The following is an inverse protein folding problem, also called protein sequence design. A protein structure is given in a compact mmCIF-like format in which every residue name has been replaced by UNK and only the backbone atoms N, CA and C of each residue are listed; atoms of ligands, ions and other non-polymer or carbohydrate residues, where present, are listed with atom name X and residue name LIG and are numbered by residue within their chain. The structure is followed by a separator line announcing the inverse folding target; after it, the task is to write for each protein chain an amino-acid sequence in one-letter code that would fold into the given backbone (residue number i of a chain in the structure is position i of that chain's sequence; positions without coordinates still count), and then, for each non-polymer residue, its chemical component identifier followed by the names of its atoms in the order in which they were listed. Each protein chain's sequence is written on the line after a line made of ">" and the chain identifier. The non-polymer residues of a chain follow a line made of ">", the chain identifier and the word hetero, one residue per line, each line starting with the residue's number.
data_IF_080226753907
#
_entry.id   IF_080226753907
#
_cell.length_a   1.000
_cell.length_b   1.000
_cell.length_c   1.000
_cell.angle_alpha   90.00
_cell.angle_beta   90.00
_cell.angle_gamma   90.00
#
_symmetry.space_group_name_H-M   'P 1'
#
loop_
_entity.id
_entity.type
_entity.pdbx_description
1 polymer ?
#
# COMPACT_ATOMS: atom_id res chain seq x y z
N UNK A 1 12.46 -19.13 12.32
CA UNK A 1 12.38 -17.71 12.17
C UNK A 1 11.83 -17.22 13.97
N UNK A 2 12.16 -16.42 14.66
CA UNK A 2 12.54 -15.97 15.58
C UNK A 2 10.70 -15.13 15.44
N UNK A 3 9.38 -15.28 16.41
CA UNK A 3 8.54 -14.35 16.56
C UNK A 3 8.31 -13.44 17.80
N UNK A 4 8.85 -12.00 17.58
CA UNK A 4 8.49 -11.26 16.33
C UNK A 4 9.91 -11.53 15.89
N UNK A 5 9.47 -11.15 14.67
CA UNK A 5 11.13 -11.00 13.17
C UNK A 5 11.68 -10.23 13.28
N UNK A 6 11.09 -8.51 13.50
CA UNK A 6 11.44 -7.50 14.08
C UNK A 6 12.20 -7.04 15.38
N UNK A 7 13.09 -6.18 15.62
CA UNK A 7 13.17 -5.95 17.26
C UNK A 7 12.15 -4.88 17.55
N UNK A 8 11.66 -5.75 18.82
CA UNK A 8 10.65 -5.14 19.75
C UNK A 8 10.24 -3.58 20.52
N UNK A 9 11.38 -2.89 19.91
CA UNK A 9 11.39 -1.56 19.48
C UNK A 9 11.21 -0.82 17.79
N UNK A 10 10.89 -1.40 17.04
CA UNK A 10 10.15 -1.13 15.83
C UNK A 10 8.69 -1.50 16.30
N UNK A 11 8.31 -0.32 15.16
CA UNK A 11 6.82 -0.23 15.08
C UNK A 11 6.20 -0.30 13.56
N UNK A 12 6.23 -1.25 12.77
CA UNK A 12 6.41 -1.11 11.34
C UNK A 12 4.55 -2.11 11.21
N UNK A 13 3.35 -1.29 11.29
CA UNK A 13 2.19 -1.91 10.96
C UNK A 13 2.16 -1.94 9.58
N UNK A 14 0.83 -2.74 9.06
CA UNK A 14 0.97 -3.07 7.64
C UNK A 14 1.97 -3.15 7.27
N UNK A 15 2.54 -4.04 7.13
CA UNK A 15 3.99 -4.30 6.77
C UNK A 15 3.58 -4.76 5.09
N UNK A 16 3.76 -5.08 4.15
CA UNK A 16 3.53 -5.14 2.95
C UNK A 16 4.88 -6.35 2.35
N UNK A 17 5.19 -7.34 2.46
CA UNK A 17 6.61 -8.16 2.45
C UNK A 17 6.53 -8.14 0.57
N UNK A 18 7.54 -7.64 -0.25
CA UNK A 18 7.62 -8.12 -1.91
C UNK A 18 9.28 -8.73 -1.99
N UNK A 19 9.75 -9.28 -2.57
CA UNK A 19 10.59 -10.25 -3.05
C UNK A 19 11.62 -9.52 -4.36
N UNK A 20 12.53 -8.77 -4.20
CA UNK A 20 13.79 -8.73 -5.10
C UNK A 20 14.89 -8.91 -5.40
N UNK A 21 15.63 -9.59 -6.54
CA UNK A 21 16.17 -10.28 -6.16
C UNK A 21 16.66 -11.61 -5.38
N UNK A 22 17.48 -11.56 -4.50
CA UNK A 22 17.69 -12.83 -3.10
C UNK A 22 17.13 -12.27 -1.98
N UNK A 23 16.44 -11.10 -1.73
CA UNK A 23 15.86 -10.83 -0.73
C UNK A 23 14.36 -10.52 -0.36
N UNK A 24 13.96 -10.71 0.84
CA UNK A 24 12.59 -10.36 1.11
C UNK A 24 12.93 -8.64 1.99
N UNK A 25 11.87 -7.82 1.35
CA UNK A 25 11.63 -6.41 1.71
C UNK A 25 10.48 -6.21 2.61
N UNK A 26 10.22 -5.93 4.05
CA UNK A 26 8.65 -5.39 4.57
C UNK A 26 9.24 -3.80 4.11
N UNK A 27 8.01 -3.14 3.31
CA UNK A 27 7.73 -1.85 3.23
C UNK A 27 6.37 -1.79 4.47
N UNK A 28 6.45 -0.93 5.19
CA UNK A 28 5.41 -0.60 6.08
C UNK A 28 5.09 1.21 7.08
N UNK A 29 4.11 1.49 7.01
CA UNK A 29 4.00 2.86 7.83
C UNK A 29 4.88 2.46 8.82
N UNK A 30 4.40 3.80 9.85
CA UNK A 30 5.30 3.84 11.57
C UNK A 30 4.95 4.15 12.08
N UNK A 31 4.60 3.41 13.28
CA UNK A 31 3.48 4.25 14.47
C UNK A 31 4.92 5.00 15.64
N UNK A 32 4.02 5.71 15.88
CA UNK A 32 5.15 6.54 16.65
C UNK A 32 5.10 6.08 18.45
N UNK A 33 6.28 6.05 19.45
CA UNK A 33 6.00 5.44 20.47
C UNK A 33 4.99 6.72 21.14
N UNK A 34 4.28 6.43 22.03
CA UNK A 34 3.51 7.05 23.28
C UNK A 34 3.01 8.37 22.22
N UNK A 35 2.38 8.07 21.16
CA UNK A 35 1.57 8.68 20.66
C UNK A 35 0.26 7.97 20.50
N UNK A 36 -0.82 8.60 20.82
CA UNK A 36 -2.34 8.21 20.18
C UNK A 36 -2.71 8.26 18.98
N UNK A 37 -2.42 8.89 17.78
CA UNK A 37 -2.29 8.56 16.87
C UNK A 37 -1.38 7.33 16.22
N UNK A 38 -2.00 6.54 15.66
CA UNK A 38 -1.58 5.50 14.71
C UNK A 38 -0.75 6.45 13.33
N UNK A 39 0.22 5.50 12.45
CA UNK A 39 1.16 5.87 11.57
C UNK A 39 1.72 7.72 11.87
N UNK A 40 2.09 7.42 11.09
CA UNK A 40 3.94 8.79 11.12
C UNK A 40 4.07 9.33 9.83
N UNK A 41 4.58 10.63 9.46
CA UNK A 41 5.36 11.73 8.58
C UNK A 41 5.73 10.54 7.31
N UNK A 42 6.11 8.97 7.60
CA UNK A 42 7.74 8.68 7.44
C UNK A 42 7.15 7.00 7.06
N UNK A 43 7.26 6.12 6.06
CA UNK A 43 7.59 5.24 5.64
C UNK A 43 8.60 4.46 6.10
N UNK A 44 8.93 3.14 6.53
CA UNK A 44 10.03 2.52 6.71
C UNK A 44 10.60 1.39 5.67
N UNK A 45 11.86 0.68 5.75
CA UNK A 45 11.71 -0.68 5.20
C UNK A 45 13.04 -1.51 5.97
N UNK A 46 12.35 -2.59 5.95
CA UNK A 46 13.61 -3.41 6.56
C UNK A 46 13.57 -5.19 5.37
N UNK A 47 14.66 -5.61 4.86
CA UNK A 47 15.01 -6.42 4.45
C UNK A 47 15.73 -7.62 5.31
N UNK A 48 15.89 -8.77 4.62
CA UNK A 48 16.38 -10.20 4.87
C UNK A 48 16.73 -10.94 3.38
N UNK A 49 17.71 -11.43 3.59
CA UNK A 49 18.29 -12.69 2.71
C UNK A 49 16.93 -13.58 2.50
N UNK A 50 16.56 -14.44 1.47
CA UNK A 50 15.34 -14.95 1.27
C UNK A 50 15.87 -16.45 2.00
N UNK A 51 16.70 -16.75 1.94
CA UNK A 51 17.89 -18.26 2.73
C UNK A 51 17.72 -17.98 4.17
N UNK A 52 17.92 -16.40 4.60
CA UNK A 52 18.18 -15.91 6.28
C UNK A 52 17.09 -15.05 6.90
N UNK A 53 15.82 -15.32 6.62
CA UNK A 53 15.06 -14.65 7.36
C UNK A 53 15.07 -14.20 9.09
N UNK A 54 16.31 -14.77 9.60
CA UNK A 54 16.81 -14.24 11.38
C UNK A 54 17.57 -12.76 10.89
N UNK A 55 18.21 -12.58 10.03
CA UNK A 55 19.37 -11.01 9.68
C UNK A 55 18.57 -10.47 8.85
N UNK A 56 17.71 -9.34 9.64
CA UNK A 56 17.28 -8.31 9.04
C UNK A 56 17.98 -7.34 8.96
N UNK A 57 17.94 -6.07 8.54
CA UNK A 57 18.83 -4.90 7.90
C UNK A 57 17.60 -3.93 8.00
N UNK A 58 17.75 -2.94 8.68
CA UNK A 58 17.21 -1.84 8.86
C UNK A 58 17.55 -0.76 7.82
N UNK A 59 16.81 -0.41 6.81
CA UNK A 59 17.10 0.90 5.76
C UNK A 59 16.61 2.29 6.20
N UNK A 60 15.64 2.09 7.60
CA UNK A 60 15.53 3.56 8.25
C UNK A 60 13.94 4.02 7.62
N UNK A 61 14.09 5.15 7.57
CA UNK A 61 13.01 5.73 6.47
C UNK A 61 13.55 6.09 5.31
N UNK A 62 12.29 5.21 3.83
CA UNK A 62 12.63 5.35 2.68
C UNK A 62 11.69 6.47 2.40
N UNK A 63 10.33 7.03 2.84
CA UNK A 63 9.98 7.90 2.20
C UNK A 63 9.25 8.88 3.29
N UNK A 64 8.94 9.96 3.11
CA UNK A 64 8.49 11.29 3.78
C UNK A 64 7.50 11.93 3.21
N UNK A 65 6.64 12.72 4.23
CA UNK A 65 5.73 13.45 3.94
C UNK A 65 6.70 14.86 4.21
N UNK A 66 7.01 15.00 5.84
CA UNK A 66 7.53 15.78 6.46
C UNK A 66 9.09 15.74 6.98
N UNK A 67 9.75 16.15 7.06
CA UNK A 67 11.14 16.76 7.12
C UNK A 67 11.58 16.07 8.35
N UNK A 68 10.53 17.25 9.56
CA UNK A 68 10.21 16.68 11.10
C UNK A 68 9.13 16.47 11.22
N UNK A 69 8.28 17.01 13.02
CA UNK A 69 7.07 16.97 13.17
C UNK A 69 6.71 18.34 12.97
N UNK A 70 7.47 19.60 12.78
CA UNK A 70 7.06 20.55 12.77
C UNK A 70 7.21 21.26 11.31
N UNK A 71 7.83 21.04 10.16
CA UNK A 71 8.18 21.13 9.30
C UNK A 71 7.55 20.45 7.90
N UNK A 72 6.52 20.77 7.51
CA UNK A 72 5.81 20.16 6.40
C UNK A 72 7.44 19.54 4.68
N UNK A 73 6.89 18.53 4.59
CA UNK A 73 7.83 18.41 3.35
C UNK A 73 7.53 19.23 2.15
N UNK A 74 8.91 19.55 1.65
CA UNK A 74 8.42 20.52 0.28
C UNK A 74 7.48 20.24 -0.59
N UNK A 75 6.27 19.86 -0.22
CA UNK A 75 4.83 19.17 -0.73
C UNK A 75 3.51 19.91 -0.33
N UNK A 76 3.15 20.97 -1.06
CA UNK A 76 2.15 21.39 -1.07
C UNK A 76 0.67 20.72 -1.13
N UNK A 77 0.74 19.40 -1.46
CA UNK A 77 -0.21 18.69 -0.79
C UNK A 77 -0.48 17.78 0.43
N UNK A 78 0.72 18.43 1.54
CA UNK A 78 0.97 17.56 2.30
C UNK A 78 0.44 18.58 3.56
N UNK A 79 -0.37 19.59 3.95
CA UNK A 79 -0.71 20.74 4.49
C UNK A 79 -1.23 20.78 5.93
N UNK A 80 -2.35 19.70 5.38
CA UNK A 80 -3.13 19.38 6.81
C UNK A 80 -3.38 17.73 7.31
N UNK A 81 -3.33 17.06 6.38
CA UNK A 81 -2.87 15.65 6.96
C UNK A 81 -2.20 14.94 5.99
N UNK A 82 -0.82 14.68 6.57
CA UNK A 82 0.16 13.52 5.81
C UNK A 82 0.59 12.46 6.20
N UNK A 83 0.31 12.09 7.78
CA UNK A 83 0.68 10.58 7.90
C UNK A 83 0.93 9.62 6.68
N UNK A 84 1.43 9.04 6.27
CA UNK A 84 1.89 7.61 5.38
C UNK A 84 0.94 6.41 6.10
N UNK A 85 0.54 5.38 5.08
CA UNK A 85 -0.12 4.23 5.81
C UNK A 85 0.10 3.81 4.69
N UNK A 86 0.23 2.11 4.85
CA UNK A 86 0.18 0.99 4.20
C UNK A 86 0.58 0.84 2.86
N UNK A 87 2.10 1.03 2.77
CA UNK A 87 2.76 1.33 1.49
C UNK A 87 2.67 -0.07 0.61
N UNK A 88 2.78 -0.17 -0.63
CA UNK A 88 3.12 -0.91 -1.59
C UNK A 88 4.02 -0.88 -2.32
N UNK A 89 4.92 -1.79 -2.67
CA UNK A 89 6.51 -1.81 -3.63
C UNK A 89 5.86 -2.36 -4.76
N UNK A 90 6.42 -2.03 -5.80
CA UNK A 90 6.58 -2.85 -7.24
C UNK A 90 7.63 -2.32 -8.33
N UNK A 91 8.34 -3.16 -8.52
CA UNK A 91 9.66 -3.52 -9.82
C UNK A 91 8.94 -3.29 -10.94
N UNK A 92 9.30 -2.27 -11.75
CA UNK A 92 9.12 -2.02 -13.29
C UNK A 92 10.51 -1.72 -13.87
N UNK A 93 10.27 -2.10 -15.00
CA UNK A 93 11.02 -1.38 -16.37
C UNK A 93 13.05 -0.99 -15.34
N UNK A 94 13.04 -1.71 -14.24
CA UNK A 94 14.27 -1.12 -13.50
C UNK A 94 14.01 -0.12 -12.70
N UNK A 95 12.83 0.14 -11.86
CA UNK A 95 12.80 0.99 -11.37
C UNK A 95 11.76 0.56 -10.17
N UNK A 96 11.77 1.11 -8.78
CA UNK A 96 10.61 0.26 -7.53
C UNK A 96 9.90 1.45 -7.70
N UNK A 97 8.30 1.42 -7.31
CA UNK A 97 7.52 2.45 -7.54
C UNK A 97 6.71 1.97 -6.29
N UNK A 98 6.65 3.25 -5.33
CA UNK A 98 6.11 3.32 -3.93
C UNK A 98 4.72 3.99 -4.46
N UNK A 99 3.70 2.98 -3.76
CA UNK A 99 2.28 3.25 -3.70
C UNK A 99 2.11 3.40 -2.19
N UNK A 100 1.10 4.46 -1.86
CA UNK A 100 0.86 4.87 -0.17
C UNK A 100 -0.76 5.99 -0.18
N UNK A 101 -0.81 5.66 0.41
CA UNK A 101 -2.25 6.50 1.38
C UNK A 101 -1.65 7.49 1.92
N UNK A 102 -2.61 8.67 1.63
CA UNK A 102 -2.49 9.87 2.84
C UNK A 102 -3.87 10.15 3.43
N UNK A 103 -3.98 10.44 4.40
CA UNK A 103 -5.47 10.66 4.87
C UNK A 103 -5.85 12.24 4.69
N UNK A 104 -6.67 12.70 3.72
CA UNK A 104 -6.74 13.91 3.35
C UNK A 104 -6.56 14.03 1.81
N UNK A 105 -6.06 13.35 1.65
CA UNK A 105 -5.29 13.22 0.28
C UNK A 105 -5.46 12.14 -0.66
N UNK A 106 -5.57 12.07 -1.74
CA UNK A 106 -6.05 10.89 -2.97
C UNK A 106 -4.83 9.40 -2.99
N UNK A 107 -3.69 9.87 -2.12
CA UNK A 107 -3.05 8.87 -2.31
C UNK A 107 -1.85 9.29 -3.17
N UNK A 108 -0.67 8.81 -3.31
CA UNK A 108 0.77 8.97 -3.88
C UNK A 108 1.26 7.85 -4.44
N UNK A 109 2.36 8.27 -5.70
CA UNK A 109 3.30 7.54 -6.13
C UNK A 109 4.91 8.03 -6.01
N UNK A 110 5.97 7.35 -4.94
CA UNK A 110 7.06 7.90 -5.30
C UNK A 110 8.21 6.44 -6.34
N UNK A 111 9.01 7.21 -6.53
CA UNK A 111 10.17 6.55 -7.59
C UNK A 111 11.48 6.06 -6.55
N UNK A 112 12.18 5.01 -6.96
CA UNK A 112 13.56 4.61 -6.65
C UNK A 112 14.15 3.99 -7.88
N UNK A 113 15.48 4.12 -7.79
CA UNK A 113 16.39 3.14 -8.01
C UNK A 113 16.68 1.89 -7.65
N UNK A 114 16.59 1.81 -6.24
CA UNK A 114 16.52 0.80 -5.49
C UNK A 114 15.75 0.64 -4.12
N UNK A 115 15.01 -0.96 -4.31
CA UNK A 115 14.09 -1.49 -3.57
C UNK A 115 14.14 -0.64 -2.26
N UNK A 116 15.20 -0.67 -1.45
CA UNK A 116 15.63 0.03 -0.12
C UNK A 116 15.24 1.60 -0.05
N UNK A 117 14.73 2.11 -1.50
CA UNK A 117 14.57 3.42 -1.64
C UNK A 117 16.38 4.38 -1.47
N UNK A 118 16.43 5.68 -0.91
CA UNK A 118 15.12 6.66 -0.79
C UNK A 118 14.47 6.60 -2.28
N UNK A 119 13.30 6.99 -1.96
CA UNK A 119 11.50 6.76 -2.57
C UNK A 119 11.37 8.89 -2.75
N UNK A 120 11.59 9.00 -3.88
CA UNK A 120 11.18 10.76 -4.58
C UNK A 120 9.91 10.42 -4.98
N UNK A 121 8.79 11.58 -4.37
CA UNK A 121 7.20 12.01 -4.93
C UNK A 121 7.55 12.07 -6.48
N UNK A 122 6.60 11.22 -7.15
CA UNK A 122 6.85 11.30 -8.70
C UNK A 122 5.56 11.90 -8.32
N UNK A 123 4.28 11.63 -8.17
CA UNK A 123 2.85 12.41 -7.86
C UNK A 123 1.85 11.89 -7.44
N UNK A 124 0.22 12.66 -7.06
CA UNK A 124 -0.76 12.02 -6.53
C UNK A 124 -1.50 11.21 -7.84
N UNK A 125 -2.19 10.52 -7.43
CA UNK A 125 -3.13 9.64 -8.38
C UNK A 125 -3.72 10.34 -9.10
N UNK A 126 -3.99 10.44 -10.26
CA UNK A 126 -4.60 11.23 -11.34
C UNK A 126 -6.09 9.94 -11.98
N UNK A 127 -7.33 10.54 -11.34
CA UNK A 127 -8.19 10.08 -12.25
C UNK A 127 -9.60 10.56 -12.31
N UNK A 128 -10.39 9.82 -12.93
CA UNK A 128 -11.64 10.19 -13.38
C UNK A 128 -12.39 10.02 -12.32
N UNK A 129 -12.23 9.01 -11.85
CA UNK A 129 -13.61 8.52 -10.75
C UNK A 129 -14.04 9.71 -10.09
N UNK A 130 -15.47 9.15 -10.07
CA UNK A 130 -16.89 10.68 -9.33
C UNK A 130 -16.64 10.53 -7.83
N UNK A 131 -15.84 11.64 -7.42
CA UNK A 131 -16.12 11.69 -5.79
C UNK A 131 -16.96 10.90 -5.09
N UNK A 132 -18.32 10.67 -5.65
CA UNK A 132 -19.45 10.34 -5.36
C UNK A 132 -19.19 8.79 -5.29
N UNK A 133 -18.18 8.01 -6.05
CA UNK A 133 -17.54 6.72 -5.38
C UNK A 133 -16.39 6.48 -4.87
N UNK A 134 -15.61 7.50 -5.02
CA UNK A 134 -14.38 7.72 -4.04
C UNK A 134 -14.66 8.00 -2.74
N UNK A 135 -15.83 8.09 -2.58
CA UNK A 135 -16.10 8.26 -0.83
C UNK A 135 -15.62 7.11 0.53
N UNK A 136 -14.47 8.16 1.12
CA UNK A 136 -14.13 7.12 2.21
C UNK A 136 -13.44 6.06 2.03
N UNK A 137 -12.51 6.01 0.85
CA UNK A 137 -11.78 4.50 1.41
C UNK A 137 -11.07 4.08 -0.41
N UNK A 138 -11.30 5.10 -1.68
CA UNK A 138 -10.83 4.64 -2.29
C UNK A 138 -8.96 4.69 -1.95
N UNK A 139 -8.37 3.90 -2.74
CA UNK A 139 -6.47 3.91 -2.25
C UNK A 139 -6.66 3.80 -1.21
N UNK A 140 -6.65 3.30 -0.55
CA UNK A 140 -6.58 2.93 1.43
C UNK A 140 -6.38 1.37 1.07
N UNK A 141 -5.38 1.61 1.30
CA UNK A 141 -4.06 0.30 1.73
C UNK A 141 -3.94 -0.41 -0.06
N UNK A 142 -3.18 0.80 -0.77
CA UNK A 142 -3.10 -0.32 -1.89
C UNK A 142 -2.11 -1.17 -2.23
N UNK A 143 -2.76 -2.55 -2.43
CA UNK A 143 -2.02 -3.64 -3.25
C UNK A 143 -2.01 -3.39 -5.02
N UNK A 144 -0.37 -3.48 -5.40
CA UNK A 144 -0.12 -3.33 -6.31
C UNK A 144 0.17 -4.53 -7.30
N UNK A 145 0.31 -4.99 -8.52
CA UNK A 145 0.59 -5.96 -9.07
C UNK A 145 1.11 -5.68 -10.68
N UNK A 146 2.62 -5.58 -11.07
CA UNK A 146 2.93 -5.66 -12.30
C UNK A 146 2.68 -6.59 -12.97
N UNK A 147 1.51 -6.93 -14.33
CA UNK A 147 1.76 -8.46 -14.75
C UNK A 147 2.65 -8.96 -15.83
N UNK A 148 2.50 -9.73 -16.24
CA UNK A 148 3.41 -10.30 -17.48
C UNK A 148 3.59 -9.61 -18.49
N UNK A 149 2.56 -9.08 -19.05
CA UNK A 149 2.25 -8.29 -20.22
C UNK A 149 2.73 -6.47 -19.66
N UNK A 150 2.94 -6.48 -18.61
CA UNK A 150 3.84 -4.80 -18.27
C UNK A 150 2.45 -4.07 -17.77
N UNK A 151 1.36 -4.45 -17.65
CA UNK A 151 -0.20 -3.96 -17.41
C UNK A 151 0.34 -3.53 -15.71
N UNK A 152 -0.27 -2.59 -15.13
CA UNK A 152 -0.04 -2.64 -13.69
C UNK A 152 -1.65 -2.32 -13.19
N UNK A 153 -1.75 -2.73 -12.07
CA UNK A 153 -3.00 -3.26 -11.40
C UNK A 153 -2.88 -2.58 -9.91
N UNK A 154 -3.89 -1.80 -9.45
CA UNK A 154 -4.07 -1.37 -8.06
C UNK A 154 -5.24 -1.79 -7.19
N UNK A 155 -5.03 -2.86 -6.36
CA UNK A 155 -6.27 -2.79 -5.65
C UNK A 155 -6.45 -2.54 -4.19
N UNK A 156 -7.75 -2.11 -4.16
CA UNK A 156 -7.49 -0.76 -2.51
C UNK A 156 -9.03 -0.64 -2.32
N UNK A 157 -8.69 -0.23 -1.08
CA UNK A 157 -10.29 -0.02 -0.36
C UNK A 157 -10.88 -0.09 1.24
N UNK A 158 -11.39 0.64 1.63
CA UNK A 158 -11.98 0.13 3.20
C UNK A 158 -13.55 -0.32 3.49
N UNK A 159 -14.20 -1.22 3.49
CA UNK A 159 -15.23 -1.48 3.76
C UNK A 159 -15.76 -2.32 2.26
N UNK A 160 -15.05 -1.69 1.09
CA UNK A 160 -15.57 -2.14 0.08
C UNK A 160 -14.33 -2.06 -1.03
N UNK A 161 -13.82 -3.05 -1.85
CA UNK A 161 -13.12 -3.53 -2.17
C UNK A 161 -13.06 -3.28 -3.78
N UNK A 162 -11.97 -2.43 -4.46
CA UNK A 162 -11.55 -2.30 -5.86
C UNK A 162 -10.40 -2.25 -6.55
N UNK A 163 -10.19 -2.32 -7.97
CA UNK A 163 -9.72 -2.91 -8.46
C UNK A 163 -9.53 -1.52 -9.72
N UNK A 164 -9.01 -1.11 -10.04
CA UNK A 164 -8.24 -0.50 -11.49
C UNK A 164 -6.56 -0.99 -12.22
N UNK A 165 -6.76 -0.32 -13.31
CA UNK A 165 -5.81 -0.36 -14.14
C UNK A 165 -4.93 1.37 -13.92
N UNK A 166 -3.60 1.03 -13.60
CA UNK A 166 -2.65 2.09 -14.12
C UNK A 166 -2.01 2.00 -15.29
N UNK A 167 -1.74 3.42 -15.87
CA UNK A 167 -0.87 3.48 -16.83
C UNK A 167 0.41 3.38 -16.68
N UNK A 168 0.93 2.42 -16.97
CA UNK A 168 2.45 1.34 -17.18
C UNK A 168 3.39 2.81 -17.60
N UNK A 169 2.81 3.55 -18.31
CA UNK A 169 3.68 5.25 -18.74
C UNK A 169 3.80 6.07 -17.68
N UNK A 170 2.55 6.59 -16.96
CA UNK A 170 2.51 7.12 -15.52
C UNK A 170 2.26 6.27 -14.87
N UNK A 171 2.62 5.76 -13.85
CA UNK A 171 2.37 5.30 -12.66
C UNK A 171 1.53 5.90 -11.65
N UNK A 172 1.34 6.95 -12.21
CA UNK A 172 0.23 7.87 -11.26
C UNK A 172 -0.92 8.04 -11.61
N UNK A 173 -1.62 7.28 -12.83
CA UNK A 173 -2.87 7.58 -13.66
C UNK A 173 -3.58 6.27 -13.43
N UNK A 174 -4.75 6.62 -12.92
CA UNK A 174 -5.45 5.28 -12.95
C UNK A 174 -6.46 5.40 -14.09
N UNK A 175 -6.25 4.40 -15.06
CA UNK A 175 -7.39 4.58 -17.15
C UNK A 175 -8.33 4.45 -16.44
N UNK A 176 -8.83 5.50 -17.06
CA UNK A 176 -10.36 5.77 -17.07
C UNK A 176 -11.20 4.82 -17.67
N UNK A 177 -12.35 4.20 -16.94
CA UNK A 177 -13.06 3.09 -17.21
C UNK A 177 -12.60 1.80 -17.11
N UNK A 178 -11.66 1.65 -16.15
CA UNK A 178 -11.14 0.10 -16.12
C UNK A 178 -11.12 -0.46 -14.13
N UNK A 179 -11.94 0.86 -13.83
CA UNK A 179 -11.85 0.23 -12.18
C UNK A 179 -13.54 -0.53 -12.48
N UNK A 180 -13.02 -1.57 -11.29
CA UNK A 180 -14.80 -2.22 -11.09
C UNK A 180 -14.68 -2.26 -9.22
N UNK A 181 -15.83 -2.47 -8.77
CA UNK A 181 -16.29 -2.29 -7.35
C UNK A 181 -16.02 -3.43 -7.38
N UNK A 182 -16.52 -3.96 -5.82
CA UNK A 182 -17.16 -4.92 -5.01
C UNK A 182 -16.55 -6.12 -5.70
N UNK A 183 -14.87 -6.12 -5.98
CA UNK A 183 -14.44 -7.56 -6.75
C UNK A 183 -14.44 -8.80 -5.34
N UNK A 184 -13.95 -8.24 -4.19
CA UNK A 184 -14.42 -9.03 -2.94
C UNK A 184 -15.80 -8.39 -2.24
N UNK A 185 -16.24 -9.47 -1.80
CA UNK A 185 -17.93 -9.17 -1.48
C UNK A 185 -17.79 -8.08 0.11
N UNK A 186 -18.38 -7.35 0.31
CA UNK A 186 -18.55 -6.92 1.51
C UNK A 186 -19.48 -6.33 1.88
N UNK A 187 -20.30 -5.76 2.88
CA UNK A 187 -21.38 -5.52 3.77
C UNK A 187 -22.43 -4.72 2.23
N UNK A 188 -21.90 -4.22 1.70
CA UNK A 188 -22.74 -3.33 0.61
C UNK A 188 -23.23 -4.02 -0.81
N UNK A 189 -22.28 -5.02 -0.45
CA UNK A 189 -22.90 -6.14 -1.93
C UNK A 189 -23.98 -6.70 -1.66
N UNK A 190 -25.01 -6.10 -2.99
CA UNK A 190 -26.34 -6.52 -2.90
C UNK A 190 -26.54 -7.98 -3.93
N UNK A 191 -25.63 -8.58 -4.31
CA UNK A 191 -25.62 -10.13 -4.74
C UNK A 191 -24.99 -10.73 -4.07
N UNK A 192 -25.37 -10.89 -3.02
CA UNK A 192 -25.54 -11.92 -1.67
C UNK A 192 -25.19 -13.26 -1.62
N UNK A 193 -23.58 -13.17 -2.43
CA UNK A 193 -22.37 -14.34 -2.66
C UNK A 193 -21.77 -14.42 -1.59
N UNK A 194 -21.80 -14.24 -0.25
CA UNK A 194 -21.48 -14.83 0.80
C UNK A 194 -22.07 -15.45 1.98
N UNK A 195 -21.97 -16.72 2.22
CA UNK A 195 -22.60 -17.56 3.04
C UNK A 195 -21.78 -17.04 4.77
N UNK A 196 -20.36 -16.85 4.27
CA UNK A 196 -19.83 -16.37 5.46
C UNK A 196 -19.56 -14.77 5.98
N UNK A 197 -20.21 -14.07 6.73
CA UNK A 197 -20.35 -12.69 7.09
C UNK A 197 -18.62 -12.18 7.38
N UNK A 198 -18.02 -13.24 8.08
CA UNK A 198 -16.24 -13.04 8.32
C UNK A 198 -15.26 -13.26 7.99
N UNK A 199 -15.81 -13.70 6.25
CA UNK A 199 -15.07 -13.52 5.21
C UNK A 199 -15.28 -12.24 4.11
N UNK A 200 -15.88 -10.62 4.82
CA UNK A 200 -16.26 -10.06 3.95
C UNK A 200 -14.89 -9.05 4.10
N UNK A 201 -14.77 -8.61 2.58
CA UNK A 201 -13.75 -7.71 3.09
C UNK A 201 -13.46 -6.28 3.23
N UNK A 202 -12.43 -6.11 4.68
CA UNK A 202 -12.40 -5.25 5.32
C UNK A 202 -11.74 -3.91 4.62
N UNK A 203 -10.01 -4.13 4.69
CA UNK A 203 -9.02 -3.92 4.28
C UNK A 203 -7.93 -4.19 3.83
N UNK A 204 -6.66 -3.82 4.11
CA UNK A 204 -5.53 -4.12 3.77
C UNK A 204 -5.50 -4.83 2.11
N UNK A 205 -5.47 -4.59 1.21
CA UNK A 205 -5.08 -5.14 -0.49
C UNK A 205 -4.06 -5.65 -0.50
N UNK A 206 -3.95 -6.79 -0.74
CA UNK A 206 -2.48 -7.59 -1.45
C UNK A 206 -2.60 -7.91 -2.66
N UNK A 207 -1.97 -8.27 -3.78
CA UNK A 207 -2.04 -8.44 -5.11
C UNK A 207 -0.82 -9.43 -5.23
N UNK A 208 -0.71 -10.77 -5.40
CA UNK A 208 0.09 -11.21 -5.99
C UNK A 208 -0.24 -12.27 -7.29
N UNK A 209 0.66 -13.11 -7.95
CA UNK A 209 0.18 -13.74 -9.07
C UNK A 209 1.77 -14.76 -8.92
N UNK A 210 1.30 -16.30 -8.68
CA UNK A 210 1.85 -16.87 -8.59
C UNK A 210 1.71 -18.42 -9.77
N UNK A 211 2.62 -18.36 -11.05
CA UNK A 211 2.53 -18.78 -12.01
C UNK A 211 1.21 -18.42 -12.38
N UNK A 212 0.50 -18.84 -13.12
CA UNK A 212 -0.95 -18.65 -13.55
C UNK A 212 -1.79 -18.14 -12.85
N UNK A 213 -2.09 -18.33 -11.54
CA UNK A 213 -2.91 -17.43 -10.77
C UNK A 213 -2.63 -16.74 -9.93
N UNK A 214 -3.24 -15.38 -10.04
CA UNK A 214 -3.69 -14.41 -9.36
C UNK A 214 -4.24 -14.64 -7.80
N UNK A 215 -3.94 -13.95 -6.79
CA UNK A 215 -4.00 -13.95 -5.12
C UNK A 215 -4.11 -12.71 -4.83
N UNK A 216 -5.45 -12.63 -4.31
CA UNK A 216 -6.08 -11.02 -3.54
C UNK A 216 -5.76 -11.85 -2.15
N UNK A 217 -5.26 -11.14 -1.30
CA UNK A 217 -4.83 -11.11 0.07
C UNK A 217 -5.57 -10.20 0.78
N UNK A 218 -6.11 -9.87 1.56
CA UNK A 218 -7.00 -9.02 2.67
C UNK A 218 -7.47 -9.09 3.69
N UNK A 219 -7.47 -8.31 4.87
CA UNK A 219 -7.45 -7.87 6.44
C UNK A 219 -9.49 -8.57 5.52
N UNK A 220 -10.09 -9.57 6.54
CA UNK A 220 -11.26 -9.88 6.46
C UNK A 220 -12.55 -8.84 7.70
N UNK A 221 -13.50 -8.38 7.43
CA UNK A 221 -14.64 -8.01 8.76
C UNK A 221 -14.73 -9.04 9.34
N UNK A 222 -14.25 -9.15 11.04
CA UNK A 222 -14.71 -9.96 11.64
C UNK A 222 -16.02 -9.09 13.10
N UNK A 223 -16.87 -9.68 13.01
CA UNK A 223 -17.82 -9.56 13.77
C UNK A 223 -18.78 -7.84 13.55
N UNK A 224 -19.20 -7.67 14.51
CA UNK A 224 -19.90 -6.10 14.94
C UNK A 224 -19.05 -5.91 16.10
N UNK A 225 -17.75 -4.93 15.66
CA UNK A 225 -17.23 -3.97 16.64
C UNK A 225 -17.81 -2.61 16.55
#
# INVERSE_FOLDING_TARGET
>A
MPNPYLPLWEYIPDGEPRVFGNRVYVYGSHDRVGHDQFCDYVLKCWSAPVDDLNHWTDHGVIFRTRDTFDHPADTDWTKEHNELYAPDVVEKDGKYYLFAYIIGAKGCVAVSDRPEGPFTLLGLYKYTIPDSVCVNGWFIDPGVLVDDDGQVYIACGFERSFIAKIDPQDMTHVLDGTYLEHIIPCEVTENGGFTDPDSRFYEAASLRKIGDTYYFIYSPKRGSR
#
